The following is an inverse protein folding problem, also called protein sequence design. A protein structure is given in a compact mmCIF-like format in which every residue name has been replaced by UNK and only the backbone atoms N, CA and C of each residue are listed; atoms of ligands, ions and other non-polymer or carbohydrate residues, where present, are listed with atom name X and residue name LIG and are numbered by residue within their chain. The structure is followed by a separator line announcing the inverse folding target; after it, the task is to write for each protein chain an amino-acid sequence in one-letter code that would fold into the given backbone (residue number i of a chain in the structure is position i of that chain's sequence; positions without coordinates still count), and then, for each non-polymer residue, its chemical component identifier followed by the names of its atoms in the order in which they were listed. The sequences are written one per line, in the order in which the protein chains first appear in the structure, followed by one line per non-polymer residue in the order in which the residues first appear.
data_IF_593441286367
#
_entry.id   IF_593441286367
#
_cell.length_a   1.000
_cell.length_b   1.000
_cell.length_c   1.000
_cell.angle_alpha   90.00
_cell.angle_beta   90.00
_cell.angle_gamma   90.00
#
_symmetry.space_group_name_H-M   'P 1'
#
loop_
_entity.id
_entity.type
_entity.pdbx_description
1 polymer ?
#
# COMPACT_ATOMS: atom_id res chain seq x y z
N UNK A 1 -69.63 -6.46 -11.87
CA UNK A 1 -68.82 -7.49 -11.72
C UNK A 1 -67.57 -7.70 -12.60
N UNK A 2 -66.54 -7.72 -12.21
CA UNK A 2 -65.27 -8.31 -12.50
C UNK A 2 -65.12 -8.58 -14.55
N UNK A 3 -63.93 -8.03 -15.30
CA UNK A 3 -62.80 -8.04 -15.20
C UNK A 3 -62.18 -7.95 -16.54
N UNK A 4 -61.05 -7.79 -17.06
CA UNK A 4 -61.13 -7.43 -18.23
C UNK A 4 -60.06 -8.44 -19.30
N UNK A 5 -59.72 -7.65 -20.25
CA UNK A 5 -58.69 -8.18 -21.09
C UNK A 5 -58.86 -9.18 -22.20
N UNK A 6 -58.50 -9.03 -23.43
CA UNK A 6 -57.25 -9.14 -23.72
C UNK A 6 -56.86 -7.98 -24.99
N UNK A 7 -55.81 -6.98 -24.85
CA UNK A 7 -55.47 -6.05 -26.40
C UNK A 7 -54.26 -6.52 -26.03
N UNK A 8 -54.19 -6.89 -27.37
CA UNK A 8 -52.92 -7.62 -28.39
C UNK A 8 -51.33 -7.04 -27.70
N UNK A 9 -50.55 -8.75 -27.62
CA UNK A 9 -49.64 -9.18 -27.13
C UNK A 9 -48.34 -8.63 -28.15
N UNK A 10 -48.53 -7.50 -29.11
CA UNK A 10 -47.80 -7.17 -30.06
C UNK A 10 -46.93 -5.53 -29.70
N UNK A 11 -47.86 -4.89 -28.44
CA UNK A 11 -47.38 -3.38 -28.63
C UNK A 11 -46.35 -3.75 -26.74
N UNK A 12 -46.34 -5.10 -26.22
CA UNK A 12 -45.34 -4.69 -24.94
C UNK A 12 -43.84 -5.01 -25.45
N UNK A 13 -43.68 -5.61 -26.26
CA UNK A 13 -42.08 -5.95 -26.38
C UNK A 13 -41.27 -5.02 -27.13
N UNK A 14 -41.45 -3.10 -27.27
CA UNK A 14 -41.06 -1.92 -27.44
C UNK A 14 -41.45 -1.05 -26.77
N UNK A 15 -41.06 -0.78 -25.81
CA UNK A 15 -40.88 -0.10 -24.52
C UNK A 15 -40.41 -0.26 -23.26
N UNK A 16 -39.48 -0.88 -23.29
CA UNK A 16 -38.04 -1.05 -22.26
C UNK A 16 -37.05 -1.18 -22.98
N UNK A 17 -35.86 -0.75 -23.00
CA UNK A 17 -35.48 0.53 -22.79
C UNK A 17 -34.59 0.61 -21.17
N UNK A 18 -33.78 -0.70 -20.80
CA UNK A 18 -32.70 -0.52 -19.96
C UNK A 18 -31.45 -1.13 -20.96
N UNK A 19 -30.49 -0.53 -21.10
CA UNK A 19 -29.53 0.84 -20.32
C UNK A 19 -29.15 -0.46 -19.46
N UNK A 20 -28.56 -1.53 -19.98
CA UNK A 20 -27.38 -2.31 -18.64
C UNK A 20 -26.42 -1.73 -18.96
N UNK A 21 -26.20 -0.59 -18.08
CA UNK A 21 -25.28 0.07 -17.07
C UNK A 21 -24.72 -1.45 -16.34
N UNK A 22 -23.91 -1.79 -16.55
CA UNK A 22 -22.94 -2.73 -16.38
C UNK A 22 -22.68 -1.97 -15.52
N UNK A 23 -22.66 -2.34 -14.06
CA UNK A 23 -21.74 -1.39 -12.88
C UNK A 23 -20.50 -2.66 -12.75
N UNK A 24 -19.79 -2.48 -13.69
CA UNK A 24 -18.14 -2.50 -13.55
C UNK A 24 -17.86 -2.16 -11.68
N UNK A 25 -18.56 -3.25 -10.91
CA UNK A 25 -17.91 -3.36 -9.76
C UNK A 25 -16.87 -3.97 -10.21
N UNK A 26 -15.90 -2.87 -9.89
CA UNK A 26 -14.91 -2.93 -9.10
C UNK A 26 -14.30 -3.68 -8.16
N UNK A 27 -14.24 -5.19 -8.28
CA UNK A 27 -13.90 -5.93 -7.61
C UNK A 27 -12.41 -5.46 -6.93
N UNK A 28 -12.69 -4.78 -6.20
CA UNK A 28 -11.77 -4.51 -4.84
C UNK A 28 -11.12 -5.04 -4.41
N UNK A 29 -10.42 -6.53 -5.22
CA UNK A 29 -9.07 -7.33 -4.47
C UNK A 29 -8.77 -6.97 -3.37
N UNK A 30 -8.96 -6.79 -2.49
CA UNK A 30 -7.94 -6.20 -1.39
C UNK A 30 -7.25 -7.26 -1.23
N UNK A 31 -6.15 -7.17 -1.70
CA UNK A 31 -4.92 -8.11 -1.61
C UNK A 31 -4.45 -8.27 0.18
N UNK A 32 -5.22 -9.03 0.50
CA UNK A 32 -4.58 -9.45 1.67
C UNK A 32 -3.69 -10.56 1.16
N UNK A 33 -1.91 -9.70 1.66
CA UNK A 33 -1.02 -10.98 1.80
C UNK A 33 -0.84 -12.01 3.32
N UNK A 34 -2.12 -13.05 2.74
CA UNK A 34 -1.59 -14.25 3.73
C UNK A 34 -0.18 -14.57 4.22
N UNK A 35 0.36 -14.85 4.91
CA UNK A 35 1.64 -15.38 4.95
C UNK A 35 1.55 -16.79 5.79
N UNK A 36 0.72 -17.14 4.57
CA UNK A 36 0.67 -18.93 5.16
C UNK A 36 2.35 -19.56 5.10
N UNK A 37 2.13 -19.92 6.40
CA UNK A 37 3.31 -20.47 7.05
C UNK A 37 3.10 -22.36 6.70
N UNK A 38 3.34 -22.81 5.69
CA UNK A 38 3.21 -24.04 5.40
C UNK A 38 4.33 -25.11 6.28
N UNK A 39 3.44 -25.43 7.48
CA UNK A 39 4.22 -26.17 8.45
C UNK A 39 4.46 -27.66 7.90
N UNK A 40 5.98 -27.88 7.57
CA UNK A 40 6.67 -29.49 6.98
C UNK A 40 6.57 -29.70 8.06
N UNK A 41 5.74 -31.38 8.89
CA UNK A 41 6.64 -32.21 9.71
C UNK A 41 7.67 -32.57 9.71
N UNK A 42 8.64 -31.54 10.26
CA UNK A 42 9.66 -32.20 10.14
C UNK A 42 10.91 -31.78 10.21
N UNK A 43 11.06 -30.40 11.87
CA UNK A 43 12.85 -29.77 11.40
C UNK A 43 12.20 -29.23 12.80
N UNK A 44 12.88 -29.32 13.64
CA UNK A 44 13.35 -29.01 15.61
C UNK A 44 12.03 -28.36 15.60
N UNK A 45 12.12 -28.32 17.42
CA UNK A 45 11.76 -27.74 18.16
C UNK A 45 11.51 -26.22 18.16
N UNK A 46 11.03 -25.52 18.01
CA UNK A 46 10.55 -23.94 18.01
C UNK A 46 10.14 -23.52 19.41
N UNK A 47 10.71 -24.33 20.43
CA UNK A 47 10.25 -23.74 21.79
C UNK A 47 10.78 -22.43 22.22
N UNK A 48 11.30 -21.95 21.90
CA UNK A 48 12.34 -20.82 22.24
C UNK A 48 11.97 -19.76 20.86
N UNK A 49 12.15 -18.08 21.30
CA UNK A 49 12.51 -17.06 20.52
C UNK A 49 13.52 -16.76 20.00
N UNK A 50 15.20 -17.39 20.91
CA UNK A 50 16.32 -17.34 20.40
C UNK A 50 16.01 -18.59 19.25
N UNK A 51 15.69 -19.84 18.92
CA UNK A 51 15.73 -20.57 18.03
C UNK A 51 15.02 -20.31 16.33
N UNK A 52 14.04 -19.04 16.86
CA UNK A 52 13.22 -18.76 15.56
C UNK A 52 14.16 -17.60 15.09
N UNK A 53 14.79 -17.05 15.78
CA UNK A 53 16.08 -15.65 15.52
C UNK A 53 17.63 -16.38 14.38
N UNK A 54 17.71 -17.52 14.87
CA UNK A 54 18.64 -17.80 14.64
C UNK A 54 18.34 -18.77 13.27
N UNK A 55 16.91 -18.98 12.94
CA UNK A 55 16.65 -19.76 11.51
C UNK A 55 16.17 -18.97 10.41
N UNK A 56 15.57 -17.87 11.02
CA UNK A 56 15.39 -16.50 10.39
C UNK A 56 16.32 -15.42 10.42
N UNK A 57 17.03 -15.74 10.84
CA UNK A 57 18.41 -14.02 10.89
C UNK A 57 18.12 -13.29 9.58
N UNK A 58 18.26 -13.94 8.75
CA UNK A 58 17.89 -12.68 7.05
C UNK A 58 16.77 -12.21 7.15
N UNK A 59 15.73 -12.26 7.90
CA UNK A 59 14.05 -11.69 7.89
C UNK A 59 14.28 -10.67 9.11
N UNK A 60 15.22 -10.13 10.14
CA UNK A 60 15.30 -9.67 10.91
C UNK A 60 16.42 -8.65 10.59
N UNK A 61 17.15 -8.69 9.75
CA UNK A 61 17.99 -7.53 9.08
C UNK A 61 17.94 -7.14 7.91
N UNK A 62 18.45 -6.09 7.96
CA UNK A 62 18.19 -4.90 6.38
C UNK A 62 16.82 -4.11 6.44
N UNK A 63 16.62 -3.92 5.08
CA UNK A 63 15.19 -3.16 5.16
C UNK A 63 14.50 -4.41 3.44
N UNK A 64 13.62 -5.02 3.98
CA UNK A 64 12.53 -5.84 3.33
C UNK A 64 12.40 -5.47 1.74
N UNK A 65 12.15 -5.91 1.13
CA UNK A 65 10.93 -6.14 -0.33
C UNK A 65 10.65 -6.74 -0.99
N UNK A 66 9.39 -6.34 -1.28
CA UNK A 66 8.06 -7.09 -1.83
C UNK A 66 8.58 -7.56 -3.00
N UNK A 67 8.92 -8.99 -3.38
CA UNK A 67 9.44 -9.20 -4.68
C UNK A 67 8.11 -9.33 -5.68
N UNK A 68 8.39 -9.31 -6.93
CA UNK A 68 7.37 -9.17 -8.26
C UNK A 68 6.11 -8.58 -7.69
N UNK A 69 6.13 -7.44 -6.84
CA UNK A 69 4.93 -6.28 -6.92
C UNK A 69 5.42 -4.88 -7.05
N UNK A 70 4.62 -4.23 -7.91
CA UNK A 70 4.64 -2.96 -8.30
C UNK A 70 3.44 -2.53 -7.88
N UNK A 71 3.43 -1.38 -6.61
CA UNK A 71 2.08 -1.06 -6.20
C UNK A 71 1.85 0.67 -6.74
N UNK A 72 0.81 0.27 -7.44
CA UNK A 72 0.07 1.41 -8.28
C UNK A 72 -0.65 2.33 -7.45
N UNK A 73 -0.01 3.92 -7.56
CA UNK A 73 -0.69 4.81 -6.49
C UNK A 73 -1.81 5.13 -7.87
N UNK A 74 -2.87 5.29 -7.41
CA UNK A 74 -3.89 5.72 -7.84
C UNK A 74 -3.95 7.29 -7.69
N UNK A 75 -3.92 8.30 -8.61
CA UNK A 75 -3.36 9.71 -8.75
C UNK A 75 -4.93 9.84 -9.60
N UNK A 76 -5.25 10.79 -8.73
CA UNK A 76 -6.57 11.63 -9.58
C UNK A 76 -6.38 12.52 -10.43
N UNK A 77 -7.20 11.90 -11.65
CA UNK A 77 -6.77 12.68 -12.84
C UNK A 77 -6.88 14.68 -12.64
N UNK A 78 -7.94 14.86 -12.04
CA UNK A 78 -8.24 16.20 -11.81
C UNK A 78 -7.12 17.10 -11.18
N UNK A 79 -6.40 16.67 -10.55
CA UNK A 79 -4.92 17.10 -10.19
C UNK A 79 -4.04 17.29 -10.65
N UNK A 80 -3.23 18.36 -10.92
CA UNK A 80 -1.94 19.05 -11.42
C UNK A 80 -0.80 18.54 -10.73
N UNK A 81 0.35 17.79 -11.59
CA UNK A 81 1.26 17.66 -10.83
C UNK A 81 2.12 19.16 -10.14
N UNK A 82 2.78 19.08 -9.32
CA UNK A 82 3.34 19.91 -8.29
C UNK A 82 4.38 19.67 -7.96
N UNK A 83 5.69 20.67 -8.52
CA UNK A 83 6.75 20.55 -8.02
C UNK A 83 7.17 21.58 -6.71
N UNK A 84 7.23 21.04 -5.56
CA UNK A 84 7.50 21.25 -4.35
C UNK A 84 9.19 21.91 -4.66
N UNK A 85 9.51 23.28 -3.96
CA UNK A 85 10.63 24.06 -3.48
C UNK A 85 11.64 23.18 -3.45
N UNK A 86 12.99 23.15 -3.65
CA UNK A 86 14.22 22.84 -2.63
C UNK A 86 14.00 23.42 -1.77
N UNK A 87 13.56 23.11 -0.05
CA UNK A 87 13.99 23.41 0.73
C UNK A 87 15.22 23.39 1.69
N UNK A 88 16.07 24.48 2.02
CA UNK A 88 16.96 24.73 2.44
C UNK A 88 17.22 24.04 4.13
N UNK A 89 18.35 22.81 3.80
CA UNK A 89 18.65 22.73 5.15
C UNK A 89 19.73 23.12 6.10
N UNK A 90 19.26 23.57 7.61
CA UNK A 90 19.81 24.44 8.14
C UNK A 90 21.78 23.68 8.66
N UNK A 91 22.63 24.51 8.84
CA UNK A 91 23.58 24.12 8.19
C UNK A 91 24.24 23.41 9.34
N UNK A 92 23.27 22.99 10.74
CA UNK A 92 24.25 21.98 11.78
C UNK A 92 24.03 20.90 11.31
N UNK A 93 22.43 20.89 10.05
CA UNK A 93 21.32 19.38 10.26
C UNK A 93 22.40 18.75 9.09
N UNK A 94 23.18 19.26 8.21
CA UNK A 94 23.71 19.23 6.59
C UNK A 94 24.26 17.59 6.64
N UNK A 95 25.56 17.39 7.71
CA UNK A 95 25.98 16.10 7.56
C UNK A 95 25.37 15.36 8.02
N UNK A 96 24.03 15.45 8.72
CA UNK A 96 23.19 14.08 9.45
C UNK A 96 22.07 13.77 8.65
N UNK A 97 21.74 15.31 7.23
CA UNK A 97 20.73 14.50 6.16
C UNK A 97 21.71 14.23 5.01
N UNK A 98 23.09 14.42 4.63
CA UNK A 98 23.98 13.76 3.61
C UNK A 98 24.21 12.63 4.08
N UNK A 99 24.48 12.28 5.38
CA UNK A 99 24.74 10.57 5.44
C UNK A 99 23.65 9.87 5.40
N UNK A 100 22.11 10.48 5.98
CA UNK A 100 21.30 9.64 5.70
C UNK A 100 21.10 9.86 4.39
N UNK A 101 20.73 10.01 3.47
CA UNK A 101 20.84 10.63 1.82
C UNK A 101 21.49 9.48 0.98
N UNK A 102 22.91 9.33 1.44
CA UNK A 102 24.14 8.28 1.02
C UNK A 102 23.59 7.09 1.84
N UNK A 103 22.99 6.72 2.78
CA UNK A 103 22.83 5.10 3.37
C UNK A 103 21.27 5.21 2.23
N UNK A 104 20.43 5.41 2.38
CA UNK A 104 19.28 5.63 1.43
C UNK A 104 19.27 5.37 -0.01
N UNK A 105 20.38 5.98 -0.79
CA UNK A 105 20.91 5.70 -2.40
C UNK A 105 21.43 4.55 -2.43
N UNK A 106 22.08 4.30 -1.68
CA UNK A 106 23.08 2.68 -1.37
C UNK A 106 21.85 1.80 -1.44
N UNK A 107 20.67 2.06 -0.36
CA UNK A 107 19.95 1.20 -0.52
C UNK A 107 18.77 1.13 -1.47
N UNK A 108 18.64 1.88 -2.34
CA UNK A 108 17.96 2.32 -4.12
C UNK A 108 16.39 2.43 -3.12
N UNK A 109 16.12 3.09 -2.56
CA UNK A 109 15.04 3.88 -1.70
C UNK A 109 14.59 4.95 -2.06
N UNK A 110 15.60 6.11 -2.91
CA UNK A 110 14.80 7.62 -2.66
C UNK A 110 14.45 8.08 -4.14
N UNK A 111 13.24 8.45 -4.73
CA UNK A 111 13.14 9.07 -5.81
C UNK A 111 13.21 10.56 -5.41
N UNK A 112 13.35 12.11 -6.37
CA UNK A 112 13.53 13.33 -6.28
C UNK A 112 11.92 13.16 -5.47
N UNK A 113 11.89 13.79 -4.35
CA UNK A 113 11.31 15.07 -3.41
C UNK A 113 11.99 15.52 -2.10
N UNK A 114 11.25 17.29 -2.47
CA UNK A 114 12.07 17.76 -1.21
C UNK A 114 11.90 16.94 0.18
N UNK A 115 12.74 17.83 0.84
CA UNK A 115 13.47 17.13 2.50
C UNK A 115 12.46 17.64 2.95
N UNK A 116 11.88 17.17 4.26
CA UNK A 116 11.46 18.32 5.40
C UNK A 116 12.38 17.32 7.06
N UNK A 117 12.45 17.83 7.42
CA UNK A 117 13.31 17.82 8.89
C UNK A 117 12.31 17.43 9.83
N UNK A 118 12.26 16.27 10.60
CA UNK A 118 11.36 16.17 11.27
C UNK A 118 11.92 16.38 12.62
N UNK A 119 11.71 17.20 13.79
CA UNK A 119 12.41 16.49 15.52
C UNK A 119 11.63 15.92 16.00
N UNK A 120 12.49 14.82 16.50
CA UNK A 120 11.93 13.40 16.77
C UNK A 120 11.51 13.77 18.57
N UNK A 121 10.23 13.49 18.94
CA UNK A 121 10.01 13.52 20.17
C UNK A 121 10.89 12.85 21.26
N UNK A 122 10.88 13.26 22.60
CA UNK A 122 11.33 12.85 23.09
C UNK A 122 11.01 11.68 24.04
N UNK A 123 11.34 10.02 24.05
CA UNK A 123 11.03 9.18 24.67
C UNK A 123 10.67 9.30 26.47
N UNK A 124 8.90 8.92 26.70
CA UNK A 124 8.92 9.36 27.78
C UNK A 124 9.78 8.51 28.83
N UNK A 125 9.80 9.77 29.80
CA UNK A 125 10.87 9.39 30.92
C UNK A 125 12.75 10.17 30.83
N UNK A 126 13.21 10.61 29.48
CA UNK A 126 14.31 11.00 29.78
C UNK A 126 14.09 12.66 29.97
N UNK A 127 14.38 13.29 31.55
CA UNK A 127 14.62 14.20 32.35
C UNK A 127 16.00 14.82 32.28
N UNK A 128 16.67 15.28 31.19
CA UNK A 128 17.50 16.21 31.53
C UNK A 128 18.51 16.00 30.96
#
# INVERSE_FOLDING_TARGET
MQKPEQINLVQQLMTMGEEDDMDDDDEEEDGAVYIVHAMQPGGVHLGTVDGLLAEFEQLFEGIGCLKDRLMHVHIDKAVQPFALKHCQVAFHLRPKVEAELRKLEQEDIIWVSPIVIAHKTKKPGEDL
#
